data_IF_664763241688
#
_entry.id   IF_664763241688
#
_cell.length_a   1.000
_cell.length_b   1.000
_cell.length_c   1.000
_cell.angle_alpha   90.00
_cell.angle_beta   90.00
_cell.angle_gamma   90.00
#
_symmetry.space_group_name_H-M   'P 1'
#
loop_
_entity.id
_entity.type
_entity.pdbx_description
1 polymer ?
#
# COMPACT_ATOMS: atom_id res chain seq x y z
N UNK A 1 -21.45 22.42 14.06
CA UNK A 1 -19.84 22.57 13.49
C UNK A 1 -19.34 20.97 13.17
N UNK A 2 -19.36 20.80 11.72
CA UNK A 2 -18.39 19.43 11.63
C UNK A 2 -17.23 20.08 10.97
N UNK A 3 -16.12 19.76 12.39
CA UNK A 3 -14.37 20.39 11.32
C UNK A 3 -13.94 19.20 10.24
N UNK A 4 -13.37 20.05 8.99
CA UNK A 4 -13.00 19.68 7.92
C UNK A 4 -12.33 18.18 8.30
N UNK A 5 -13.09 17.49 7.74
CA UNK A 5 -12.13 15.72 7.50
C UNK A 5 -10.52 16.17 7.63
N UNK A 6 -9.70 15.84 8.39
CA UNK A 6 -8.52 15.63 8.36
C UNK A 6 -7.90 15.05 7.02
N UNK A 7 -7.88 15.62 6.10
CA UNK A 7 -7.59 14.57 4.55
C UNK A 7 -7.14 13.29 4.56
N UNK A 8 -5.86 13.23 5.56
CA UNK A 8 -5.17 11.91 6.01
C UNK A 8 -5.63 10.63 6.66
N UNK A 9 -6.55 11.20 7.21
CA UNK A 9 -7.23 9.96 7.85
C UNK A 9 -8.09 9.11 7.27
N UNK A 10 -8.58 9.56 5.50
CA UNK A 10 -9.31 8.94 4.45
C UNK A 10 -8.55 7.89 4.16
N UNK A 11 -7.34 8.60 4.01
CA UNK A 11 -6.41 8.37 2.96
C UNK A 11 -5.96 6.72 3.22
N UNK A 12 -5.52 6.85 4.50
CA UNK A 12 -5.23 5.85 5.35
C UNK A 12 -5.88 5.00 5.44
N UNK A 13 -7.38 5.50 6.11
CA UNK A 13 -8.29 4.16 5.65
C UNK A 13 -8.46 3.35 4.65
N UNK A 14 -8.46 3.97 3.16
CA UNK A 14 -8.62 3.46 2.22
C UNK A 14 -6.95 2.74 2.13
N UNK A 15 -6.00 2.53 2.63
CA UNK A 15 -4.98 1.95 2.11
C UNK A 15 -5.00 0.28 3.18
N UNK A 16 -5.33 1.10 4.05
CA UNK A 16 -5.95 -0.29 5.21
C UNK A 16 -6.62 -1.41 4.19
N UNK A 17 -7.73 -0.74 3.90
CA UNK A 17 -8.74 -1.18 3.03
C UNK A 17 -8.12 -2.43 1.96
N UNK A 18 -7.24 -1.74 1.03
CA UNK A 18 -6.67 -2.53 0.24
C UNK A 18 -5.49 -3.36 0.77
N UNK A 19 -4.92 -3.18 1.53
CA UNK A 19 -4.08 -4.38 2.54
C UNK A 19 -4.67 -5.31 2.41
N UNK A 20 -6.07 -5.76 3.25
CA UNK A 20 -6.84 -6.19 3.47
C UNK A 20 -7.41 -7.40 2.81
N UNK A 21 -7.32 -6.66 1.48
CA UNK A 21 -8.31 -7.96 0.56
C UNK A 21 -7.15 -8.65 -0.70
N UNK A 22 -5.73 -8.31 -0.05
CA UNK A 22 -5.07 -9.11 -0.60
C UNK A 22 -5.22 -10.77 -0.28
N UNK A 23 -5.66 -11.60 -1.63
CA UNK A 23 -5.49 -12.91 -1.64
C UNK A 23 -3.95 -13.55 -1.87
N UNK A 24 -3.96 -14.75 -1.20
CA UNK A 24 -2.68 -15.65 -1.09
C UNK A 24 -3.31 -16.28 -2.03
N UNK A 25 -1.97 -16.37 -3.04
CA UNK A 25 -2.08 -17.72 -4.16
C UNK A 25 -2.16 -19.05 -3.56
N UNK A 26 -2.59 -19.99 -3.40
CA UNK A 26 -2.70 -21.17 -3.20
C UNK A 26 -1.69 -22.24 -3.77
N UNK A 27 -1.56 -21.56 -5.33
CA UNK A 27 -0.24 -22.77 -6.16
C UNK A 27 -0.12 -21.30 -6.86
N UNK A 28 1.65 -22.11 -6.82
CA UNK A 28 2.63 -20.95 -8.00
C UNK A 28 3.37 -19.80 -7.09
N UNK A 29 4.42 -19.21 -7.25
CA UNK A 29 5.05 -18.04 -6.59
C UNK A 29 4.22 -16.43 -7.00
N UNK A 30 3.71 -15.60 -6.02
CA UNK A 30 3.58 -14.18 -5.92
C UNK A 30 4.72 -13.57 -4.59
N UNK A 31 4.27 -12.32 -4.68
CA UNK A 31 5.04 -11.67 -4.42
C UNK A 31 4.70 -11.66 -2.61
N UNK A 32 5.96 -11.85 -2.07
CA UNK A 32 6.26 -11.79 -0.63
C UNK A 32 5.30 -11.23 0.22
N UNK A 33 4.64 -11.78 1.34
CA UNK A 33 3.22 -10.59 1.97
C UNK A 33 4.12 -10.08 3.23
N UNK A 34 5.22 -10.70 3.09
CA UNK A 34 5.61 -9.57 4.41
C UNK A 34 6.41 -8.49 3.82
N UNK A 35 6.90 -8.46 3.19
CA UNK A 35 7.21 -7.24 1.90
C UNK A 35 6.27 -6.12 1.61
N UNK A 36 5.37 -7.09 1.09
CA UNK A 36 4.48 -5.96 0.91
C UNK A 36 3.54 -5.56 2.25
N UNK A 37 3.14 -6.12 3.38
CA UNK A 37 2.75 -5.43 4.43
C UNK A 37 3.76 -4.88 4.90
N UNK A 38 4.86 -4.88 5.25
CA UNK A 38 5.58 -4.33 5.52
C UNK A 38 5.52 -2.42 5.08
N UNK A 39 5.89 -2.63 3.47
CA UNK A 39 5.81 -1.34 2.77
C UNK A 39 4.39 -0.57 2.79
N UNK A 40 3.47 -1.38 3.04
CA UNK A 40 1.81 -0.92 2.99
C UNK A 40 1.85 -0.09 4.74
N UNK A 41 2.61 -0.68 5.94
CA UNK A 41 2.29 -0.33 7.26
C UNK A 41 3.25 1.07 6.96
N UNK A 42 4.55 0.97 6.38
CA UNK A 42 5.03 2.58 6.54
C UNK A 42 4.50 3.27 5.97
N UNK A 43 3.81 3.23 5.13
CA UNK A 43 3.07 4.33 3.77
C UNK A 43 1.86 4.79 5.19
N UNK A 44 1.18 3.53 6.06
CA UNK A 44 0.02 4.29 6.85
C UNK A 44 0.59 4.53 8.14
N UNK A 45 1.56 4.70 8.66
CA UNK A 45 2.34 5.40 9.51
C UNK A 45 2.82 7.03 9.52
N UNK A 46 3.23 7.20 7.42
CA UNK A 46 3.63 8.46 7.48
C UNK A 46 2.09 8.90 6.90
N UNK A 47 0.85 8.21 6.91
CA UNK A 47 0.00 8.94 6.53
C UNK A 47 -0.74 9.15 8.16
N UNK A 48 -0.64 8.60 8.94
CA UNK A 48 -0.64 8.83 10.41
C UNK A 48 0.17 9.94 10.83
N UNK A 49 0.80 10.96 10.01
CA UNK A 49 1.70 12.12 10.79
C UNK A 49 2.89 11.95 11.10
N UNK A 50 3.05 10.66 11.09
CA UNK A 50 4.34 10.02 12.34
C UNK A 50 5.66 9.70 11.79
N UNK A 51 5.68 10.05 10.13
CA UNK A 51 7.47 10.26 10.16
C UNK A 51 6.95 11.12 8.27
N UNK A 52 7.92 11.10 7.36
CA UNK A 52 8.21 11.13 6.55
C UNK A 52 8.19 9.85 5.42
N UNK A 53 7.30 10.14 4.33
CA UNK A 53 6.75 8.78 3.32
C UNK A 53 8.17 8.03 3.18
N UNK A 54 8.08 6.64 3.09
CA UNK A 54 9.32 5.73 3.11
C UNK A 54 9.35 5.85 1.83
N UNK A 55 8.41 5.88 1.09
CA UNK A 55 9.19 5.83 -0.44
C UNK A 55 8.48 7.20 -1.36
N UNK A 56 9.31 7.61 -1.95
CA UNK A 56 8.51 8.15 -3.02
C UNK A 56 7.12 7.79 -4.16
N UNK A 57 6.12 8.14 -3.83
CA UNK A 57 4.79 7.72 -5.04
C UNK A 57 4.98 7.41 -6.02
N UNK A 58 6.18 7.97 -6.91
CA UNK A 58 6.56 7.63 -8.28
C UNK A 58 7.45 6.28 -8.39
N UNK A 59 7.78 6.10 -7.31
CA UNK A 59 8.74 5.03 -7.41
C UNK A 59 8.14 3.38 -6.71
N UNK A 60 6.51 4.03 -6.44
CA UNK A 60 5.53 2.58 -5.63
C UNK A 60 5.77 1.28 -6.60
N UNK A 61 5.30 1.85 -8.17
CA UNK A 61 5.33 0.87 -8.91
C UNK A 61 6.84 0.36 -9.79
N UNK A 62 7.69 0.52 -9.30
CA UNK A 62 9.18 0.43 -9.52
C UNK A 62 9.55 -0.63 -8.48
N UNK A 63 8.86 -1.19 -7.26
CA UNK A 63 9.45 -1.48 -5.85
C UNK A 63 9.25 -2.98 -6.34
N UNK A 64 10.39 -3.63 -6.57
CA UNK A 64 10.26 -5.70 -6.62
C UNK A 64 10.15 -6.18 -5.81
N UNK A 65 9.14 -6.66 -5.26
CA UNK A 65 9.13 -8.05 -4.02
C UNK A 65 9.71 -9.45 -4.34
N UNK A 66 10.09 -9.53 -3.48
CA UNK A 66 10.73 -11.53 -3.69
C UNK A 66 9.49 -12.42 -4.21
N UNK A 67 9.63 -13.13 -4.95
CA UNK A 67 8.64 -14.58 -5.40
C UNK A 67 8.62 -15.35 -4.43
N UNK A 68 7.83 -15.70 -3.52
CA UNK A 68 7.85 -17.24 -3.18
C UNK A 68 6.58 -17.77 -3.16
N UNK A 69 6.75 -19.16 -2.78
CA UNK A 69 5.92 -20.09 -2.57
C UNK A 69 4.84 -19.67 -1.68
N UNK A 70 2.99 -19.49 -2.33
CA UNK A 70 2.22 -19.26 -1.54
C UNK A 70 2.20 -17.79 -1.05
N UNK A 71 2.63 -16.94 -2.21
CA UNK A 71 2.31 -15.23 -1.82
C UNK A 71 1.63 -14.55 -2.25
N UNK A 72 1.52 -13.80 -2.43
CA UNK A 72 0.29 -12.16 -2.55
C UNK A 72 0.58 -12.44 -4.32
N UNK A 73 -0.98 -12.36 -4.74
CA UNK A 73 -1.19 -12.23 -6.33
C UNK A 73 -0.34 -10.88 -6.57
N UNK A 74 1.12 -10.84 -7.45
CA UNK A 74 1.58 -10.04 -8.27
C UNK A 74 0.62 -8.93 -8.65
N UNK A 75 -0.58 -9.01 -9.58
CA UNK A 75 -1.73 -8.10 -10.20
C UNK A 75 -2.18 -7.50 -8.81
N UNK A 76 -2.73 -7.97 -7.75
CA UNK A 76 -3.62 -7.51 -6.77
C UNK A 76 -2.53 -6.77 -6.05
N UNK A 77 -1.13 -6.57 -6.08
CA UNK A 77 -0.09 -5.93 -5.23
C UNK A 77 -0.03 -4.73 -6.30
N UNK A 78 0.21 -5.00 -7.59
CA UNK A 78 0.57 -3.79 -8.38
C UNK A 78 -1.10 -2.99 -8.82
N UNK A 79 -1.60 -3.66 -8.49
CA UNK A 79 -2.89 -2.28 -8.73
C UNK A 79 -3.29 -1.98 -7.48
N UNK A 80 -3.08 -2.16 -6.26
CA UNK A 80 -3.11 -1.96 -5.16
C UNK A 80 -1.80 -0.53 -5.07
N UNK A 81 -0.79 -0.65 -5.84
CA UNK A 81 0.20 0.39 -5.14
C UNK A 81 0.14 1.24 -6.19
N UNK A 82 -0.50 1.16 -7.46
CA UNK A 82 -1.34 2.40 -8.69
C UNK A 82 -2.12 2.93 -7.58
N UNK A 83 -2.93 2.08 -7.67
CA UNK A 83 -4.14 2.98 -6.50
C UNK A 83 -3.49 3.84 -5.24
N UNK A 84 -2.53 3.31 -4.30
CA UNK A 84 -2.09 3.92 -3.28
C UNK A 84 -0.98 4.98 -4.09
N UNK A 85 -0.39 5.17 -4.95
CA UNK A 85 0.62 5.94 -5.62
C UNK A 85 -0.56 7.38 -5.94
N UNK A 86 -1.75 6.85 -7.24
CA UNK A 86 -2.30 8.14 -7.00
C UNK A 86 -3.51 8.45 -6.19
N UNK A 87 -3.85 8.03 -4.56
CA UNK A 87 -4.54 8.71 -3.57
C UNK A 87 -2.76 9.75 -3.08
N UNK A 88 -1.87 9.14 -3.10
CA UNK A 88 -0.43 10.12 -2.36
C UNK A 88 -0.26 11.21 -3.39
N UNK A 89 -0.24 10.88 -4.88
CA UNK A 89 0.05 12.42 -5.59
C UNK A 89 -1.33 13.08 -5.75
N UNK A 90 -2.52 12.68 -5.50
CA UNK A 90 -3.90 13.55 -5.91
C UNK A 90 -3.18 14.47 -4.44
N UNK A 91 -2.63 14.23 -2.69
CA UNK A 91 -2.55 14.90 -2.11
C UNK A 91 -0.98 16.10 -1.43
N UNK A 92 -0.42 15.74 -2.65
CA UNK A 92 0.43 16.39 -2.81
C UNK A 92 -0.11 17.41 -3.88
#
# INVERSE_FOLDING_TARGET
>A
MAGPPLAGGSDAQRIDHIRRTFQVRRFGSGYDPRQVDQLFEDILVSLAGRGPLPVNPAELETIQFELVSGGYFEAEVDAALKEVKDLLMRRS
#
